data_IF_403779785314
#
_entry.id   IF_403779785314
#
_cell.length_a   1.000
_cell.length_b   1.000
_cell.length_c   1.000
_cell.angle_alpha   90.00
_cell.angle_beta   90.00
_cell.angle_gamma   90.00
#
_symmetry.space_group_name_H-M   'P 1'
#
loop_
_entity.id
_entity.type
_entity.pdbx_description
1 polymer ?
#
# COMPACT_ATOMS: atom_id res chain seq x y z
N UNK A 1 6.43 11.28 11.08
CA UNK A 1 4.72 11.45 10.56
C UNK A 1 4.88 12.04 9.52
N UNK A 2 5.05 11.63 8.29
CA UNK A 2 5.14 11.54 6.90
C UNK A 2 4.35 10.38 6.36
N UNK A 3 4.60 9.33 6.92
CA UNK A 3 3.57 8.08 6.71
C UNK A 3 3.03 8.12 7.22
N UNK A 4 1.91 8.73 8.70
CA UNK A 4 0.83 8.02 9.03
C UNK A 4 0.37 9.45 8.86
N UNK A 5 0.11 10.70 7.76
CA UNK A 5 -0.50 11.24 7.29
C UNK A 5 -0.79 10.97 5.64
N UNK A 6 -0.06 10.03 4.77
CA UNK A 6 -0.33 9.32 3.97
C UNK A 6 -1.48 8.00 4.03
N UNK A 7 -1.25 7.69 5.38
CA UNK A 7 -2.07 6.30 5.67
C UNK A 7 -3.21 6.75 5.96
N UNK A 8 -3.63 7.84 6.64
CA UNK A 8 -5.44 8.21 7.30
C UNK A 8 -5.82 8.58 5.74
N UNK A 9 -4.69 9.08 4.87
CA UNK A 9 -5.84 9.79 3.60
C UNK A 9 -5.53 8.92 2.33
N UNK A 10 -5.15 7.81 2.31
CA UNK A 10 -5.29 7.12 1.51
C UNK A 10 -6.71 5.90 1.70
N UNK A 11 -6.54 5.89 2.88
CA UNK A 11 -8.73 5.03 2.89
C UNK A 11 -9.57 5.38 2.47
N UNK A 12 -10.23 6.04 1.74
CA UNK A 12 -11.40 6.67 1.57
C UNK A 12 -11.22 6.67 0.08
N UNK A 13 -10.67 6.16 -0.76
CA UNK A 13 -10.77 6.41 -2.06
C UNK A 13 -11.26 4.81 -3.04
N UNK A 14 -10.93 3.53 -2.24
CA UNK A 14 -11.88 2.68 -2.85
C UNK A 14 -13.10 2.39 -2.79
N UNK A 15 -14.30 3.41 -2.79
CA UNK A 15 -15.37 3.29 -2.21
C UNK A 15 -16.03 4.62 -2.80
N UNK A 16 -16.42 4.15 -4.39
CA UNK A 16 -17.43 5.10 -5.39
C UNK A 16 -18.34 3.80 -5.20
N UNK A 17 -19.85 4.22 -4.65
CA UNK A 17 -20.97 3.59 -4.93
C UNK A 17 -21.48 3.93 -6.27
N UNK A 18 -20.92 3.00 -7.38
CA UNK A 18 -21.78 2.91 -8.58
C UNK A 18 -23.09 2.72 -8.36
N UNK A 19 -24.51 3.79 -8.67
CA UNK A 19 -25.38 4.36 -8.93
C UNK A 19 -26.20 5.26 -9.18
N UNK A 20 -27.05 5.48 -10.33
CA UNK A 20 -27.84 6.90 -10.72
C UNK A 20 -28.09 7.54 -9.68
N UNK A 21 -28.88 8.46 -10.18
CA UNK A 21 -29.78 10.28 -10.13
C UNK A 21 -30.97 9.39 -8.77
N UNK A 22 -31.18 9.49 -7.59
CA UNK A 22 -32.21 9.23 -6.92
C UNK A 22 -32.90 10.50 -7.10
N UNK A 23 -34.55 10.42 -7.26
CA UNK A 23 -35.49 11.10 -6.61
C UNK A 23 -35.96 10.71 -5.07
N UNK A 24 -36.32 11.75 -4.15
CA UNK A 24 -36.53 12.09 -3.02
C UNK A 24 -37.90 11.46 -2.87
N UNK A 25 -37.70 10.07 -2.00
CA UNK A 25 -39.44 9.57 -1.42
C UNK A 25 -38.38 9.78 0.28
N UNK A 26 -39.15 10.11 1.12
CA UNK A 26 -38.68 9.93 2.97
C UNK A 26 -38.85 8.33 3.18
N UNK A 27 -37.58 7.82 3.63
CA UNK A 27 -37.20 6.35 4.06
C UNK A 27 -37.66 5.95 5.27
N UNK A 28 -38.61 5.19 5.02
CA UNK A 28 -39.49 3.97 5.44
C UNK A 28 -38.57 2.56 5.55
N UNK A 29 -37.11 2.93 4.63
CA UNK A 29 -36.12 2.17 4.24
C UNK A 29 -34.73 2.47 5.32
N UNK A 30 -34.75 3.41 6.25
CA UNK A 30 -33.43 3.85 6.59
C UNK A 30 -32.74 3.00 7.71
N UNK A 31 -34.54 2.16 8.50
CA UNK A 31 -34.15 0.67 9.58
C UNK A 31 -33.71 -0.16 8.62
N UNK A 32 -33.98 -0.64 7.50
CA UNK A 32 -33.54 -1.83 6.52
C UNK A 32 -32.24 -1.65 6.53
N UNK A 33 -31.64 -1.14 6.20
CA UNK A 33 -29.89 -0.51 5.80
C UNK A 33 -29.52 -0.74 7.02
N UNK A 34 -29.42 -0.21 8.05
CA UNK A 34 -28.93 -0.37 9.39
C UNK A 34 -29.30 -1.89 10.23
N UNK A 35 -30.56 -2.93 9.78
CA UNK A 35 -30.50 -3.83 10.53
C UNK A 35 -29.46 -4.98 9.48
N UNK A 36 -28.78 -4.68 8.18
CA UNK A 36 -28.33 -5.19 7.39
C UNK A 36 -26.81 -4.93 7.65
N UNK A 37 -26.41 -3.86 8.58
CA UNK A 37 -25.10 -3.17 8.22
C UNK A 37 -24.39 -4.34 9.72
N UNK A 38 -25.18 -5.06 10.54
CA UNK A 38 -24.25 -6.01 11.29
C UNK A 38 -24.21 -7.50 10.56
N UNK A 39 -24.66 -8.15 9.60
CA UNK A 39 -24.57 -9.16 8.87
C UNK A 39 -23.63 -8.98 7.70
N UNK A 40 -23.33 -7.81 7.49
CA UNK A 40 -22.22 -7.16 6.55
C UNK A 40 -20.96 -6.71 7.15
N UNK A 41 -20.89 -6.45 8.11
CA UNK A 41 -19.84 -6.27 9.37
C UNK A 41 -19.48 -7.83 9.13
N UNK A 42 -20.31 -8.63 10.09
CA UNK A 42 -19.48 -9.98 9.94
C UNK A 42 -19.14 -10.95 8.10
N UNK A 43 -20.13 -10.42 7.66
CA UNK A 43 -19.74 -10.92 6.08
C UNK A 43 -18.41 -10.48 5.33
N UNK A 44 -18.27 -9.38 6.07
CA UNK A 44 -16.67 -8.78 5.00
C UNK A 44 -15.56 -9.23 5.96
N UNK A 45 -15.47 -9.21 7.11
CA UNK A 45 -14.71 -9.60 7.98
C UNK A 45 -13.96 -10.94 7.83
N UNK A 46 -15.40 -11.93 7.44
CA UNK A 46 -15.51 -13.06 7.15
C UNK A 46 -14.41 -13.70 5.65
N UNK A 47 -15.26 -12.19 5.05
CA UNK A 47 -14.80 -12.60 3.37
C UNK A 47 -12.99 -12.08 3.35
N UNK A 48 -13.18 -11.25 3.88
CA UNK A 48 -11.53 -10.88 3.56
C UNK A 48 -10.32 -11.80 4.34
N UNK A 49 -10.88 -12.35 5.90
CA UNK A 49 -9.95 -13.60 6.34
C UNK A 49 -9.72 -14.70 5.36
N UNK A 50 -11.48 -15.07 4.77
CA UNK A 50 -10.86 -16.22 3.08
C UNK A 50 -10.11 -15.82 2.49
N UNK A 51 -10.10 -14.23 1.88
CA UNK A 51 -8.89 -14.07 0.96
C UNK A 51 -8.04 -14.24 1.01
N UNK A 52 -7.35 -13.76 2.53
CA UNK A 52 -5.91 -13.79 3.15
C UNK A 52 -5.59 -15.14 3.42
N UNK A 53 -6.47 -16.22 3.62
CA UNK A 53 -5.84 -17.49 3.59
C UNK A 53 -6.18 -18.62 1.87
N UNK A 54 -6.83 -17.67 1.31
CA UNK A 54 -7.18 -18.15 -0.03
C UNK A 54 -5.56 -17.77 -0.93
N UNK A 55 -4.89 -16.65 -0.65
CA UNK A 55 -3.43 -15.77 -0.65
C UNK A 55 -2.58 -16.64 -0.48
N UNK A 56 -2.41 -16.94 0.89
CA UNK A 56 -1.19 -17.69 1.31
C UNK A 56 -1.56 -19.34 0.39
N UNK A 57 -2.21 -20.23 0.66
CA UNK A 57 -2.51 -21.41 -0.21
C UNK A 57 -2.22 -20.91 -1.80
N UNK A 58 -2.54 -20.07 -2.50
CA UNK A 58 -1.97 -19.77 -3.79
C UNK A 58 -0.55 -19.65 -3.67
N UNK A 59 0.45 -18.91 -2.88
CA UNK A 59 1.53 -18.38 -2.62
C UNK A 59 2.13 -19.73 -2.19
N UNK A 60 1.79 -20.71 -1.59
CA UNK A 60 2.66 -22.01 -2.02
C UNK A 60 2.66 -22.87 -3.32
N UNK A 61 1.21 -22.71 -3.97
CA UNK A 61 1.49 -22.91 -5.24
C UNK A 61 2.34 -22.24 -6.36
N UNK A 62 2.29 -20.91 -6.61
CA UNK A 62 2.98 -19.93 -6.95
C UNK A 62 4.54 -20.49 -6.55
N UNK A 63 5.26 -20.55 -5.18
CA UNK A 63 6.61 -21.08 -5.13
C UNK A 63 6.59 -22.56 -5.65
N UNK A 64 5.79 -23.79 -5.47
CA UNK A 64 5.90 -24.79 -5.83
C UNK A 64 5.91 -24.86 -7.83
N UNK A 65 5.30 -24.13 -8.17
CA UNK A 65 5.60 -23.78 -9.83
C UNK A 65 6.99 -23.47 -10.20
N UNK A 66 7.03 -21.86 -9.12
CA UNK A 66 8.97 -21.68 -9.33
C UNK A 66 9.66 -22.88 -9.68
N UNK A 67 9.61 -23.76 -8.61
CA UNK A 67 10.25 -24.63 -8.48
C UNK A 67 10.93 -25.57 -9.58
N UNK A 68 9.65 -25.89 -10.38
CA UNK A 68 9.78 -26.79 -11.91
C UNK A 68 10.23 -25.63 -12.89
N UNK A 69 9.57 -24.39 -12.68
CA UNK A 69 10.35 -23.40 -13.94
C UNK A 69 11.51 -22.74 -14.16
N UNK A 70 12.50 -22.62 -13.10
CA UNK A 70 12.92 -21.76 -12.80
C UNK A 70 14.37 -22.62 -11.80
N UNK A 71 15.53 -22.07 -12.07
CA UNK A 71 16.78 -22.83 -11.46
C UNK A 71 17.48 -21.98 -10.61
N UNK A 72 18.70 -22.15 -10.09
CA UNK A 72 20.03 -21.22 -9.76
C UNK A 72 19.18 -20.08 -9.04
N UNK A 73 20.33 -19.25 -9.09
CA UNK A 73 19.83 -17.98 -8.65
C UNK A 73 18.39 -17.22 -8.65
N UNK A 74 18.23 -17.36 -10.07
CA UNK A 74 16.27 -16.98 -10.27
C UNK A 74 15.51 -17.84 -9.32
N UNK A 75 15.79 -19.26 -8.78
CA UNK A 75 15.17 -20.07 -8.13
C UNK A 75 15.14 -19.64 -6.25
N UNK A 76 16.45 -19.36 -6.17
CA UNK A 76 16.23 -18.67 -5.15
C UNK A 76 16.02 -17.54 -4.25
N UNK A 77 15.99 -16.22 -5.56
CA UNK A 77 15.32 -14.94 -5.37
C UNK A 77 13.49 -15.19 -5.09
N UNK A 78 13.07 -15.90 -6.34
CA UNK A 78 11.74 -16.10 -6.13
C UNK A 78 11.23 -17.10 -5.18
N UNK A 79 11.70 -17.61 -4.20
CA UNK A 79 11.68 -18.26 -2.77
C UNK A 79 11.85 -17.14 -1.91
N UNK A 80 12.82 -16.67 -1.92
CA UNK A 80 12.64 -15.33 -0.61
C UNK A 80 11.49 -14.35 -0.69
N UNK A 81 11.16 -14.03 -2.07
CA UNK A 81 10.18 -12.98 -2.63
C UNK A 81 8.89 -14.00 -2.10
N UNK A 82 8.59 -14.80 -2.49
CA UNK A 82 7.07 -15.71 -2.29
C UNK A 82 7.20 -15.69 -1.02
N UNK A 83 8.18 -16.19 -0.07
CA UNK A 83 8.38 -16.70 1.27
C UNK A 83 8.03 -15.48 2.07
N UNK A 84 8.43 -14.22 1.89
CA UNK A 84 8.56 -12.94 2.77
C UNK A 84 6.69 -12.81 2.14
N UNK A 85 6.34 -12.81 1.25
CA UNK A 85 4.80 -12.29 0.59
C UNK A 85 4.03 -13.03 1.24
N UNK A 86 3.96 -14.51 2.03
CA UNK A 86 3.65 -15.60 2.91
C UNK A 86 3.69 -15.03 3.74
N UNK A 87 4.78 -15.06 4.38
CA UNK A 87 4.63 -14.52 6.00
C UNK A 87 4.06 -13.06 6.60
N UNK A 88 3.86 -12.07 5.07
CA UNK A 88 3.29 -11.08 5.94
C UNK A 88 1.66 -11.04 5.25
N UNK A 89 1.51 -12.45 4.58
CA UNK A 89 -0.05 -12.73 4.50
C UNK A 89 -0.67 -13.47 6.01
N UNK A 90 0.27 -14.20 6.35
CA UNK A 90 0.22 -14.62 7.77
C UNK A 90 0.24 -13.69 8.96
N UNK A 91 0.80 -12.66 8.91
CA UNK A 91 0.76 -11.44 9.42
C UNK A 91 -0.26 -10.74 9.54
N UNK A 92 -1.10 -10.49 8.52
CA UNK A 92 -1.96 -9.52 8.53
C UNK A 92 -3.26 -10.63 8.57
N UNK A 93 -3.59 -11.55 8.58
CA UNK A 93 -4.42 -13.23 9.23
C UNK A 93 -4.75 -12.96 10.28
N UNK A 94 -3.87 -12.57 11.02
CA UNK A 94 -3.49 -12.28 12.55
C UNK A 94 -4.25 -11.25 12.65
N UNK A 95 -4.12 -10.08 12.19
CA UNK A 95 -4.03 -8.53 12.51
C UNK A 95 -5.69 -9.13 12.25
N UNK A 96 -6.18 -9.50 11.00
CA UNK A 96 -7.79 -9.34 10.85
C UNK A 96 -8.38 -10.09 12.06
N UNK A 97 -7.95 -11.22 12.46
CA UNK A 97 -8.52 -12.60 13.81
C UNK A 97 -8.53 -11.04 14.41
N UNK A 98 -7.43 -10.60 15.19
CA UNK A 98 -7.30 -9.98 16.12
C UNK A 98 -8.14 -8.70 16.34
N UNK A 99 -8.60 -8.04 15.17
CA UNK A 99 -9.30 -6.99 14.86
C UNK A 99 -10.84 -7.64 14.81
N UNK A 100 -11.19 -8.97 14.56
CA UNK A 100 -12.44 -9.08 14.67
C UNK A 100 -12.89 -9.40 16.18
N UNK A 101 -12.00 -9.85 16.91
CA UNK A 101 -11.78 -10.11 18.18
C UNK A 101 -12.34 -9.10 18.91
N UNK A 102 -11.24 -8.01 18.81
CA UNK A 102 -11.43 -6.66 19.56
C UNK A 102 -12.91 -6.37 19.13
N UNK A 103 -13.27 -6.56 17.63
CA UNK A 103 -14.67 -5.81 17.68
C UNK A 103 -15.90 -6.22 18.47
N UNK A 104 -15.62 -8.61 18.46
CA UNK A 104 -16.49 -8.64 19.60
C UNK A 104 -16.57 -8.45 21.03
N UNK A 105 -15.66 -8.26 21.34
CA UNK A 105 -15.40 -7.49 22.48
C UNK A 105 -16.04 -6.34 23.17
N UNK A 106 -15.98 -4.98 22.01
CA UNK A 106 -16.31 -4.10 22.25
C UNK A 106 -17.90 -3.93 22.04
N UNK A 107 -18.82 -4.75 21.45
CA UNK A 107 -19.75 -4.98 21.69
C UNK A 107 -20.41 -5.35 22.54
N UNK A 108 -19.72 -6.96 23.29
CA UNK A 108 -20.29 -7.48 24.07
C UNK A 108 -20.13 -6.76 25.55
N UNK A 109 -19.70 -5.65 25.56
CA UNK A 109 -18.98 -5.26 26.34
C UNK A 109 -20.21 -3.75 26.89
N UNK A 110 -20.26 -3.17 25.25
CA UNK A 110 -21.38 -1.87 25.06
C UNK A 110 -22.54 -2.38 24.29
N UNK A 111 -22.96 -3.46 24.53
CA UNK A 111 -24.65 -3.79 23.51
C UNK A 111 -25.59 -3.63 24.87
N UNK A 112 -24.79 -4.00 26.27
CA UNK A 112 -25.98 -3.67 27.55
C UNK A 112 -26.70 -4.99 27.57
N UNK A 113 -28.07 -4.91 27.76
CA UNK A 113 -29.44 -5.55 27.09
C UNK A 113 -30.04 -5.84 26.19
N UNK A 114 -29.08 -4.71 24.72
CA UNK A 114 -29.29 -5.01 23.56
C UNK A 114 -28.96 -6.22 22.69
N UNK A 115 -29.28 -6.51 21.61
CA UNK A 115 -28.79 -7.46 20.73
C UNK A 115 -27.47 -6.84 19.75
N UNK A 116 -26.84 -7.46 19.46
CA UNK A 116 -25.50 -7.01 18.66
C UNK A 116 -25.64 -6.32 17.52
N UNK A 117 -26.98 -6.80 16.53
CA UNK A 117 -27.70 -5.94 15.28
C UNK A 117 -27.85 -4.55 15.98
N UNK A 118 -29.00 -4.50 16.88
CA UNK A 118 -28.75 -3.00 17.27
C UNK A 118 -27.60 -2.44 17.84
N UNK A 119 -26.88 -2.77 17.96
CA UNK A 119 -25.56 -2.45 18.65
C UNK A 119 -24.71 -1.64 17.25
N UNK A 120 -24.50 -2.65 16.20
CA UNK A 120 -23.97 -2.58 14.75
C UNK A 120 -24.77 -0.96 14.54
N UNK A 121 -26.45 -1.01 14.30
CA UNK A 121 -27.14 -0.54 13.65
C UNK A 121 -27.17 0.87 14.68
N UNK A 122 -26.98 1.27 15.72
CA UNK A 122 -26.69 2.50 16.54
C UNK A 122 -25.66 2.87 16.20
N UNK A 123 -24.45 2.26 16.29
CA UNK A 123 -22.92 2.87 15.58
C UNK A 123 -22.85 2.69 14.23
N UNK A 124 -23.94 2.93 13.30
CA UNK A 124 -23.60 3.13 11.95
C UNK A 124 -22.24 3.29 11.36
N UNK A 125 -21.74 4.60 11.82
CA UNK A 125 -20.72 5.00 10.67
C UNK A 125 -19.55 4.53 11.81
N UNK A 126 -19.54 3.46 12.29
CA UNK A 126 -18.27 3.17 12.98
C UNK A 126 -18.32 1.77 12.18
N UNK A 127 -19.33 0.91 11.96
CA UNK A 127 -19.94 -0.13 11.38
C UNK A 127 -19.27 -0.09 9.62
N UNK A 128 -19.66 0.88 9.11
CA UNK A 128 -19.00 1.05 7.82
C UNK A 128 -17.77 1.43 7.90
N UNK A 129 -17.17 2.43 8.51
CA UNK A 129 -15.48 2.23 8.87
C UNK A 129 -14.89 0.91 8.78
N UNK A 130 -15.91 -0.28 9.27
CA UNK A 130 -15.01 -1.53 9.77
C UNK A 130 -14.94 -1.91 8.07
N UNK A 131 -16.12 -2.22 7.69
CA UNK A 131 -16.72 -2.97 6.70
C UNK A 131 -15.63 -2.22 5.34
N UNK A 132 -15.74 -0.74 5.58
CA UNK A 132 -14.63 -0.39 4.37
C UNK A 132 -13.07 -0.70 4.48
N UNK A 133 -12.37 -0.62 5.46
CA UNK A 133 -11.58 -0.65 5.74
C UNK A 133 -11.15 -2.51 5.83
N UNK A 134 -11.93 -3.27 5.91
CA UNK A 134 -11.96 -4.71 5.56
C UNK A 134 -12.06 -5.07 4.11
N UNK A 135 -12.77 -4.39 3.26
CA UNK A 135 -12.48 -4.82 1.96
C UNK A 135 -11.18 -4.37 1.24
N UNK A 136 -11.18 -3.04 2.13
CA UNK A 136 -9.45 -2.59 1.48
C UNK A 136 -8.46 -3.60 1.79
N UNK A 137 -8.33 -4.42 2.99
CA UNK A 137 -7.56 -5.16 3.36
C UNK A 137 -7.56 -6.76 2.41
N UNK A 138 -8.84 -7.08 2.19
CA UNK A 138 -9.26 -7.75 1.34
C UNK A 138 -8.85 -7.72 -0.25
N UNK A 139 -9.02 -6.35 -0.70
CA UNK A 139 -8.11 -6.41 -2.09
C UNK A 139 -6.86 -6.06 -1.94
N UNK A 140 -6.31 -5.41 -1.38
CA UNK A 140 -4.67 -5.37 -0.94
C UNK A 140 -4.03 -6.78 -0.95
N UNK A 141 -4.68 -8.11 -0.08
CA UNK A 141 -4.65 -9.14 -0.28
C UNK A 141 -4.69 -10.43 -1.65
N UNK A 142 -5.41 -10.15 -2.34
CA UNK A 142 -5.69 -10.24 -3.71
C UNK A 142 -4.40 -9.55 -4.72
N UNK A 143 -4.03 -8.11 -4.38
CA UNK A 143 -3.08 -7.73 -5.48
C UNK A 143 -1.81 -7.85 -5.32
N UNK A 144 -1.52 -8.06 -3.79
CA UNK A 144 -0.41 -8.47 -3.58
C UNK A 144 0.08 -10.05 -3.94
N UNK A 145 -1.13 -11.10 -3.56
CA UNK A 145 -0.52 -12.21 -4.37
C UNK A 145 -0.88 -12.00 -6.37
N UNK A 146 -1.93 -11.10 -6.76
CA UNK A 146 -1.47 -11.01 -8.50
C UNK A 146 0.11 -10.33 -8.71
N UNK A 147 0.54 -9.69 -8.00
CA UNK A 147 1.94 -8.76 -8.38
C UNK A 147 3.09 -9.74 -7.95
N UNK A 148 2.89 -10.79 -7.13
CA UNK A 148 3.92 -12.11 -6.41
C UNK A 148 3.69 -12.32 -7.49
N UNK A 149 2.41 -13.46 -8.27
CA UNK A 149 2.33 -14.55 -9.43
C UNK A 149 3.39 -13.54 -10.96
N UNK A 150 3.14 -12.66 -11.15
CA UNK A 150 3.89 -12.15 -11.99
C UNK A 150 4.80 -11.46 -12.02
N UNK A 151 5.77 -11.66 -11.08
CA UNK A 151 7.46 -11.15 -10.65
C UNK A 151 8.08 -12.81 -10.86
N UNK A 152 7.35 -14.30 -10.31
CA UNK A 152 7.81 -14.81 -10.76
C UNK A 152 7.61 -15.60 -11.70
N UNK A 153 6.61 -15.27 -12.44
CA UNK A 153 6.77 -15.47 -13.98
C UNK A 153 7.11 -14.45 -14.78
N UNK A 154 8.31 -13.54 -14.56
CA UNK A 154 8.86 -12.24 -15.14
C UNK A 154 7.83 -11.42 -16.02
N UNK A 155 6.59 -11.51 -15.49
CA UNK A 155 5.60 -10.86 -16.25
C UNK A 155 5.06 -9.30 -15.51
N UNK A 156 5.62 -9.34 -14.39
CA UNK A 156 5.89 -7.98 -13.74
C UNK A 156 6.28 -7.68 -13.26
N UNK A 157 6.61 -6.46 -12.75
CA UNK A 157 7.98 -5.24 -12.34
C UNK A 157 8.18 -5.58 -10.40
N UNK A 158 9.44 -5.99 -10.02
CA UNK A 158 9.51 -5.61 -8.67
C UNK A 158 8.78 -4.37 -7.60
N UNK A 159 8.68 -3.47 -8.80
CA UNK A 159 8.31 -2.17 -7.78
C UNK A 159 7.01 -2.45 -7.84
N UNK A 160 6.46 -3.06 -8.51
CA UNK A 160 4.65 -2.83 -8.38
C UNK A 160 4.30 -3.98 -6.96
N UNK A 161 5.30 -4.99 -6.89
CA UNK A 161 4.87 -5.93 -5.31
C UNK A 161 5.95 -4.99 -4.30
N UNK A 162 6.68 -4.04 -4.56
CA UNK A 162 6.94 -3.31 -3.13
C UNK A 162 5.62 -2.38 -3.20
N UNK A 163 5.07 -1.34 -3.86
CA UNK A 163 4.22 -0.78 -4.03
C UNK A 163 2.75 -1.48 -3.31
N UNK A 164 2.62 -2.60 -3.97
CA UNK A 164 0.85 -3.63 -3.20
C UNK A 164 1.50 -3.67 -1.56
N UNK A 165 2.89 -3.77 -1.80
CA UNK A 165 3.83 -4.12 0.00
C UNK A 165 3.20 -3.14 0.59
N UNK A 166 3.48 -1.69 0.45
CA UNK A 166 3.03 -0.20 1.20
C UNK A 166 1.85 -0.33 1.06
N UNK A 167 0.60 -0.33 0.09
CA UNK A 167 -0.20 -0.68 0.05
C UNK A 167 -1.32 -1.29 0.77
N UNK A 168 -0.87 -2.73 1.05
CA UNK A 168 -2.03 -3.73 1.95
C UNK A 168 -1.69 -3.56 3.42
N UNK A 169 -0.06 -2.86 3.76
CA UNK A 169 0.40 -2.29 4.94
C UNK A 169 -0.57 -1.30 5.67
N UNK A 170 -0.83 0.07 4.69
CA UNK A 170 -1.84 0.99 4.55
C UNK A 170 -3.01 0.38 4.77
N UNK A 171 -3.53 -0.37 4.24
CA UNK A 171 -4.93 -0.77 4.23
C UNK A 171 -5.30 -1.60 5.56
N UNK A 172 -4.36 -2.33 6.13
CA UNK A 172 -4.22 -2.79 7.70
C UNK A 172 -4.67 -2.07 8.65
N UNK A 173 -3.52 -0.75 9.32
CA UNK A 173 -3.48 -0.04 9.80
C UNK A 173 -4.54 1.22 10.05
N UNK A 174 -5.56 0.63 8.99
CA UNK A 174 -6.52 1.65 8.73
C UNK A 174 -7.92 0.97 9.39
N UNK A 175 -7.76 -0.55 9.28
CA UNK A 175 -8.83 -1.68 9.80
C UNK A 175 -8.32 -1.15 11.67
N UNK A 176 -7.38 -0.95 11.93
CA UNK A 176 -7.15 -0.85 13.37
C UNK A 176 -7.22 0.46 13.93
N UNK A 177 -7.13 1.28 13.30
CA UNK A 177 -7.48 2.38 13.06
C UNK A 177 -9.20 2.68 13.40
N UNK A 178 -10.22 2.08 12.44
CA UNK A 178 -11.18 1.98 12.75
C UNK A 178 -11.62 0.94 13.73
N UNK A 179 -11.37 -0.34 14.26
CA UNK A 179 -11.18 -0.74 15.01
C UNK A 179 -11.18 -0.33 16.55
N UNK A 180 -10.01 0.46 16.75
CA UNK A 180 -9.69 1.14 17.73
C UNK A 180 -10.78 2.35 18.37
N UNK A 181 -11.74 2.57 17.61
CA UNK A 181 -12.38 3.88 17.76
C UNK A 181 -13.12 3.82 19.17
N UNK A 182 -14.30 2.94 19.52
CA UNK A 182 -14.81 2.25 20.22
C UNK A 182 -14.27 1.60 21.42
N UNK A 183 -12.78 1.48 21.34
CA UNK A 183 -12.48 0.60 22.26
C UNK A 183 -12.03 1.07 22.90
N UNK A 184 -11.85 0.42 24.75
CA UNK A 184 -11.06 1.00 26.04
C UNK A 184 -9.59 1.35 25.98
N UNK A 185 -9.17 1.77 26.42
CA UNK A 185 -7.27 2.49 26.47
C UNK A 185 -6.67 1.26 27.14
N UNK A 186 -7.41 0.55 28.35
CA UNK A 186 -6.69 -0.82 29.06
C UNK A 186 -7.26 -2.16 28.53
N UNK A 187 -8.11 -2.26 27.32
CA UNK A 187 -8.83 -3.22 26.59
C UNK A 187 -7.34 -3.98 26.68
N UNK A 188 -7.36 -5.56 26.66
CA UNK A 188 -6.19 -6.46 26.07
C UNK A 188 -6.37 -6.25 24.95
N UNK A 189 -7.61 -6.74 24.12
CA UNK A 189 -7.28 -6.82 22.64
C UNK A 189 -6.82 -5.91 22.05
N UNK A 190 -7.17 -4.76 22.19
CA UNK A 190 -6.66 -3.93 21.62
C UNK A 190 -5.08 -3.76 22.03
N UNK A 191 -4.32 -4.32 23.00
CA UNK A 191 -3.05 -3.92 22.83
C UNK A 191 -2.35 -5.16 21.86
N UNK A 192 -3.21 -6.39 21.73
CA UNK A 192 -2.74 -7.92 20.52
C UNK A 192 -3.29 -7.12 19.53
N UNK A 193 -3.96 -6.65 19.35
CA UNK A 193 -4.33 -6.03 17.32
C UNK A 193 -3.08 -5.14 17.11
N UNK A 194 -2.64 -4.19 18.29
CA UNK A 194 -1.58 -2.95 18.28
C UNK A 194 -0.10 -3.65 18.02
N UNK A 195 0.32 -4.89 18.70
CA UNK A 195 1.41 -5.43 18.42
C UNK A 195 0.89 -6.27 17.11
N UNK A 196 -0.02 -6.65 16.38
CA UNK A 196 -0.31 -7.60 15.23
C UNK A 196 0.37 -6.41 14.24
N UNK A 197 -0.17 -5.28 14.05
CA UNK A 197 -0.16 -4.18 13.12
C UNK A 197 1.40 -3.93 13.01
N UNK A 198 2.05 -3.74 14.30
CA UNK A 198 3.47 -3.45 14.36
C UNK A 198 4.42 -4.71 13.63
N UNK A 199 3.57 -5.90 13.61
CA UNK A 199 4.49 -7.12 12.51
C UNK A 199 3.99 -6.98 11.58
N UNK A 200 2.85 -6.70 10.81
CA UNK A 200 2.34 -6.71 9.91
C UNK A 200 3.07 -5.71 8.83
N UNK A 201 4.16 -4.32 9.69
CA UNK A 201 5.19 -3.47 9.03
C UNK A 201 6.45 -3.40 9.17
N UNK A 202 6.65 -4.66 9.71
CA UNK A 202 7.91 -5.22 9.98
C UNK A 202 7.81 -6.09 8.54
N UNK A 203 6.79 -7.10 8.67
CA UNK A 203 6.65 -8.05 7.52
C UNK A 203 6.87 -7.41 6.23
N UNK A 204 6.33 -6.33 6.05
CA UNK A 204 6.14 -5.14 4.90
C UNK A 204 7.31 -4.64 4.74
N UNK A 205 8.14 -4.09 5.59
CA UNK A 205 9.69 -4.35 4.91
C UNK A 205 10.91 -5.09 4.77
N UNK A 206 10.01 -6.69 5.59
CA UNK A 206 11.14 -7.74 5.00
C UNK A 206 11.09 -8.06 3.69
N UNK A 207 9.58 -7.55 2.91
CA UNK A 207 8.85 -7.98 1.65
C UNK A 207 9.81 -6.82 0.76
N UNK A 208 9.76 -5.84 1.25
CA UNK A 208 10.36 -4.49 0.44
C UNK A 208 12.13 -5.15 0.09
N UNK A 209 12.91 -5.41 1.52
CA UNK A 209 13.81 -5.80 1.33
C UNK A 209 14.05 -7.21 0.59
N UNK A 210 13.40 -7.93 0.61
CA UNK A 210 14.07 -9.34 -0.23
C UNK A 210 13.41 -8.96 -1.51
N UNK A 211 12.96 -8.17 -2.38
CA UNK A 211 12.13 -7.79 -3.49
C UNK A 211 13.34 -7.25 -4.21
N UNK A 212 14.42 -6.24 -3.43
CA UNK A 212 15.14 -5.56 -3.65
C UNK A 212 16.28 -5.97 -3.93
N UNK A 213 16.83 -6.96 -3.25
CA UNK A 213 17.76 -7.76 -3.05
C UNK A 213 17.75 -8.81 -4.39
N UNK A 214 16.46 -8.80 -4.34
CA UNK A 214 16.84 -10.25 -5.25
C UNK A 214 16.87 -9.48 -6.58
N UNK A 215 15.71 -8.45 -7.04
CA UNK A 215 16.50 -7.48 -8.14
C UNK A 215 17.96 -7.33 -8.43
N UNK A 216 18.74 -6.91 -7.36
CA UNK A 216 19.85 -6.78 -7.82
C UNK A 216 20.71 -7.95 -7.78
N UNK A 217 20.42 -9.23 -7.24
CA UNK A 217 20.90 -10.37 -7.56
C UNK A 217 20.63 -10.94 -9.24
N UNK A 218 19.34 -10.79 -9.62
CA UNK A 218 19.45 -10.93 -11.01
C UNK A 218 20.06 -9.95 -12.24
N UNK A 219 20.34 -8.36 -11.76
CA UNK A 219 20.73 -7.79 -12.28
C UNK A 219 21.87 -8.13 -12.58
N UNK A 220 22.84 -7.76 -11.10
CA UNK A 220 24.40 -7.74 -11.35
C UNK A 220 24.76 -9.08 -12.33
N UNK A 221 24.10 -10.35 -12.68
CA UNK A 221 25.00 -11.12 -13.42
C UNK A 221 25.19 -10.42 -14.64
N UNK A 222 24.90 -9.38 -15.08
CA UNK A 222 25.40 -8.61 -16.27
C UNK A 222 26.73 -7.94 -15.98
N UNK A 223 27.48 -8.40 -15.16
CA UNK A 223 28.97 -8.21 -14.94
C UNK A 223 29.21 -7.20 -16.31
N UNK A 224 29.51 -6.20 -16.29
CA UNK A 224 30.30 -4.99 -16.90
C UNK A 224 31.75 -5.57 -17.58
N UNK A 225 32.19 -6.38 -18.22
CA UNK A 225 33.25 -6.87 -18.66
C UNK A 225 33.65 -6.24 -19.67
N UNK A 226 34.63 -4.97 -19.42
CA UNK A 226 35.30 -4.20 -20.14
C UNK A 226 37.05 -4.67 -21.42
N UNK A 227 37.18 -5.84 -20.19
CA UNK A 227 38.36 -6.29 -20.78
C UNK A 227 38.75 -6.58 -22.57
N UNK A 228 37.87 -6.65 -23.06
CA UNK A 228 37.99 -6.83 -24.41
C UNK A 228 37.36 -6.01 -25.65
N UNK A 229 37.13 -4.65 -24.99
CA UNK A 229 36.72 -3.54 -25.83
C UNK A 229 37.72 -2.89 -26.16
N UNK A 230 37.74 -2.16 -27.53
CA UNK A 230 38.39 -1.47 -27.98
C UNK A 230 38.08 0.01 -27.66
N UNK A 231 39.10 0.60 -27.53
CA UNK A 231 39.05 1.68 -27.29
C UNK A 231 37.59 2.93 -27.59
N UNK A 232 37.95 3.06 -29.26
CA UNK A 232 36.31 3.06 -29.73
C UNK A 232 35.18 2.58 -29.63
N UNK A 233 35.54 1.30 -29.51
CA UNK A 233 33.85 0.35 -28.76
C UNK A 233 33.61 1.05 -27.45
N UNK A 234 34.71 1.23 -26.24
CA UNK A 234 34.36 1.93 -25.28
C UNK A 234 34.00 3.30 -25.32
N UNK A 235 34.62 4.33 -26.06
CA UNK A 235 33.57 5.61 -26.03
C UNK A 235 32.59 5.81 -27.14
N UNK A 236 31.86 4.67 -27.78
CA UNK A 236 30.63 4.53 -27.95
C UNK A 236 29.65 4.20 -26.94
N UNK A 237 29.90 2.90 -26.34
CA UNK A 237 28.97 2.78 -25.00
C UNK A 237 28.97 3.90 -23.95
N UNK A 238 30.11 4.42 -23.44
CA UNK A 238 29.87 5.30 -22.76
C UNK A 238 29.13 6.54 -23.12
N UNK A 239 29.14 7.19 -24.41
CA UNK A 239 28.12 7.98 -25.17
C UNK A 239 26.79 7.13 -25.11
N UNK A 240 26.28 6.09 -25.32
CA UNK A 240 24.98 5.39 -25.24
C UNK A 240 24.73 5.42 -24.08
N UNK A 241 25.97 5.20 -23.13
CA UNK A 241 25.36 4.69 -21.64
C UNK A 241 24.76 6.59 -20.99
N UNK A 242 25.56 7.64 -21.60
CA UNK A 242 25.22 8.96 -21.20
C UNK A 242 23.91 9.34 -21.69
N UNK A 243 23.25 9.11 -22.76
CA UNK A 243 22.14 8.92 -23.60
C UNK A 243 20.92 8.31 -22.82
N UNK A 244 21.64 7.44 -22.06
CA UNK A 244 20.31 6.53 -21.74
C UNK A 244 20.11 7.32 -20.34
N UNK A 245 20.88 7.82 -19.42
CA UNK A 245 21.00 8.83 -18.13
C UNK A 245 20.31 9.63 -18.86
N UNK A 246 20.23 10.47 -19.55
CA UNK A 246 19.62 11.82 -19.94
C UNK A 246 18.13 10.99 -20.32
N UNK A 247 17.71 10.23 -21.11
CA UNK A 247 16.74 9.54 -20.99
C UNK A 247 16.18 9.18 -19.97
N UNK A 248 16.82 8.22 -19.02
CA UNK A 248 16.00 7.94 -17.70
C UNK A 248 15.66 8.96 -16.69
N UNK A 249 16.47 10.30 -16.78
CA UNK A 249 16.30 11.27 -15.97
C UNK A 249 14.64 12.39 -16.13
N UNK A 250 14.66 12.38 -17.73
CA UNK A 250 13.66 12.98 -18.24
C UNK A 250 12.33 11.93 -17.85
N UNK A 251 12.39 10.87 -17.97
CA UNK A 251 11.27 9.93 -17.76
C UNK A 251 10.95 9.74 -15.89
N UNK A 252 12.01 9.75 -15.65
CA UNK A 252 11.99 9.97 -14.01
C UNK A 252 10.92 11.59 -13.62
N UNK A 253 11.60 12.62 -13.70
CA UNK A 253 10.66 14.07 -13.98
C UNK A 253 9.56 13.90 -14.71
N UNK A 254 9.08 13.30 -15.86
CA UNK A 254 7.79 12.69 -16.04
C UNK A 254 6.89 12.03 -14.74
N UNK A 255 7.24 11.02 -14.90
CA UNK A 255 6.53 10.32 -13.66
C UNK A 255 6.73 10.83 -12.28
N UNK A 256 7.45 11.70 -11.56
CA UNK A 256 6.83 12.41 -10.68
C UNK A 256 6.25 13.09 -10.76
N UNK A 257 5.47 13.95 -12.08
CA UNK A 257 4.93 14.67 -12.24
C UNK A 257 3.37 14.45 -12.33
N UNK A 258 3.27 13.16 -13.04
CA UNK A 258 2.10 12.29 -12.78
C UNK A 258 1.90 11.22 -11.52
N UNK A 259 2.77 11.39 -10.95
CA UNK A 259 2.40 11.04 -9.43
C UNK A 259 1.95 12.11 -8.85
N UNK A 260 2.45 13.08 -8.83
CA UNK A 260 1.73 14.14 -8.27
C UNK A 260 0.33 14.29 -8.44
N UNK A 261 0.75 14.48 -9.85
CA UNK A 261 -1.19 14.74 -10.23
C UNK A 261 -2.26 13.45 -9.73
N UNK A 262 -1.26 12.20 -9.72
CA UNK A 262 -2.50 11.15 -9.68
C UNK A 262 -2.91 11.52 -7.79
N UNK A 263 -1.99 12.15 -7.25
CA UNK A 263 -1.68 12.45 -5.53
C UNK A 263 -2.82 13.08 -5.55
N UNK A 264 -3.12 14.49 -6.40
CA UNK A 264 -3.54 15.66 -6.63
C UNK A 264 -5.29 15.11 -6.77
N UNK A 265 -5.82 14.41 -7.62
CA UNK A 265 -6.90 13.61 -8.58
C UNK A 265 -7.35 12.47 -7.17
N UNK A 266 -6.47 12.07 -6.12
CA UNK A 266 -6.66 11.39 -4.97
C UNK A 266 -7.19 12.74 -3.96
N UNK A 267 -6.55 13.70 -3.86
CA UNK A 267 -7.27 14.58 -2.75
C UNK A 267 -8.29 15.41 -3.10
N UNK A 268 -8.52 15.41 -4.65
CA UNK A 268 -9.80 16.65 -5.27
C UNK A 268 -10.90 15.53 -5.22
N UNK A 269 -11.05 14.34 -5.15
CA UNK A 269 -12.23 13.06 -4.84
C UNK A 269 -12.10 12.69 -3.38
N UNK A 270 -11.38 12.88 -2.40
CA UNK A 270 -11.28 13.07 -0.93
C UNK A 270 -12.07 14.48 -0.73
N UNK A 271 -11.69 15.53 -1.56
CA UNK A 271 -12.13 16.71 -0.47
C UNK A 271 -13.78 16.82 -1.50
N UNK A 272 -14.56 16.67 -2.16
CA UNK A 272 -16.00 17.12 -3.42
C UNK A 272 -16.83 16.09 -2.08
N UNK A 273 -16.63 14.93 -0.74
CA UNK A 273 -17.44 14.56 -0.18
C UNK A 273 -17.87 14.83 1.39
N UNK A 274 -17.84 15.90 1.02
CA UNK A 274 -18.47 16.79 2.32
C UNK A 274 -19.50 17.74 2.15
N UNK A 275 -20.62 17.34 2.03
CA UNK A 275 -21.61 18.35 1.14
C UNK A 275 -22.53 19.29 2.63
N UNK A 276 -22.37 20.87 2.04
CA UNK A 276 -23.56 21.61 1.99
C UNK A 276 -23.32 23.07 2.18
N UNK A 277 -23.96 23.91 1.46
CA UNK A 277 -23.76 25.10 0.67
C UNK A 277 -24.50 26.13 1.29
N UNK A 278 -24.13 27.49 0.53
CA UNK A 278 -22.99 28.53 0.07
C UNK A 278 -23.27 29.58 0.92
N UNK A 279 -22.12 30.11 1.78
CA UNK A 279 -22.01 31.41 2.17
C UNK A 279 -21.02 32.31 1.40
N UNK A 280 -21.23 33.52 0.66
CA UNK A 280 -19.50 34.45 0.67
C UNK A 280 -18.86 34.41 1.61
N UNK A 281 -17.63 34.77 1.00
CA UNK A 281 -16.94 35.92 0.70
C UNK A 281 -15.47 35.63 0.39
N UNK A 282 -14.69 36.41 -0.06
CA UNK A 282 -13.40 37.38 -0.42
C UNK A 282 -12.41 36.17 -1.13
N UNK A 283 -11.78 36.01 -2.30
CA UNK A 283 -10.17 36.50 -2.60
C UNK A 283 -9.53 36.83 -1.42
N UNK A 284 -8.45 35.37 -1.35
CA UNK A 284 -7.23 36.19 -1.21
C UNK A 284 -6.21 35.09 -1.35
N UNK A 285 -5.56 35.07 -2.56
CA UNK A 285 -4.42 34.57 -3.04
C UNK A 285 -3.21 34.69 -2.11
N UNK A 286 -3.04 33.28 -1.29
CA UNK A 286 -1.71 33.20 -0.37
C UNK A 286 -0.76 32.11 -0.70
N UNK A 287 0.11 32.72 -1.43
CA UNK A 287 1.66 31.44 -1.88
C UNK A 287 2.48 31.83 -0.97
N UNK A 288 2.08 30.89 0.12
CA UNK A 288 3.01 30.98 1.49
C UNK A 288 3.08 29.59 2.07
N UNK A 289 3.38 28.65 1.37
CA UNK A 289 3.79 27.66 2.35
C UNK A 289 5.21 26.98 2.32
N UNK A 290 6.50 27.11 3.53
CA UNK A 290 7.34 26.85 3.33
C UNK A 290 8.52 25.81 2.53
N UNK A 291 8.74 25.81 1.76
CA UNK A 291 9.53 24.72 0.71
C UNK A 291 11.02 24.48 2.21
N UNK A 292 10.69 23.23 2.81
CA UNK A 292 11.68 22.57 3.43
C UNK A 292 11.99 21.60 3.11
N UNK A 293 13.02 21.17 2.10
CA UNK A 293 13.74 20.38 1.88
C UNK A 293 15.08 20.50 1.66
N UNK A 294 15.94 19.99 2.26
CA UNK A 294 17.62 20.46 2.31
C UNK A 294 17.61 20.55 0.60
N UNK A 295 18.68 21.16 0.65
CA UNK A 295 19.25 21.07 -1.04
C UNK A 295 20.20 20.21 -0.53
N UNK A 296 20.61 18.74 -1.90
CA UNK A 296 21.81 17.79 -1.55
C UNK A 296 23.10 18.88 -1.59
N UNK A 297 24.14 18.16 -1.25
CA UNK A 297 25.69 18.98 -1.19
C UNK A 297 25.92 19.13 -2.79
N UNK A 298 26.21 20.15 -2.95
CA UNK A 298 26.97 20.50 -4.48
C UNK A 298 28.18 19.72 -4.46
N UNK A 299 27.87 18.85 -5.29
CA UNK A 299 29.78 18.54 -5.64
C UNK A 299 30.30 19.37 -6.62
N UNK A 300 31.27 20.25 -6.17
CA UNK A 300 32.33 20.69 -6.55
C UNK A 300 33.00 20.23 -7.49
N UNK A 301 32.94 19.94 -9.26
CA UNK A 301 33.54 19.40 -9.94
C UNK A 301 35.06 19.79 -9.52
N UNK A 302 36.54 19.35 -10.06
CA UNK A 302 37.51 19.87 -9.82
C UNK A 302 38.19 20.55 -10.72
N UNK A 303 38.39 21.87 -10.57
CA UNK A 303 38.52 23.00 -11.20
C UNK A 303 39.83 22.13 -12.04
N UNK A 304 39.70 21.97 -13.06
CA UNK A 304 40.78 21.88 -14.62
C UNK A 304 41.84 23.45 -14.59
N UNK A 305 43.05 23.14 -13.60
CA UNK A 305 44.07 24.61 -13.38
C UNK A 305 45.17 23.74 -14.03
N UNK A 306 45.78 23.66 -15.86
CA UNK A 306 46.88 24.09 -15.64
C UNK A 306 48.09 22.94 -15.80
N UNK A 307 48.02 22.24 -16.98
CA UNK A 307 49.48 21.01 -17.33
C UNK A 307 49.98 22.33 -18.68
N UNK A 308 50.64 23.35 -18.18
CA UNK A 308 51.75 23.99 -19.14
C UNK A 308 52.94 24.01 -18.79
N UNK A 309 54.05 22.97 -18.97
CA UNK A 309 55.35 23.00 -19.11
C UNK A 309 55.54 21.88 -18.25
N UNK A 310 56.27 20.65 -18.95
CA UNK A 310 57.95 20.98 -19.01
C UNK A 310 57.95 19.61 -20.23
N UNK A 311 59.24 19.82 -20.98
CA UNK A 311 59.59 18.84 -21.69
C UNK A 311 59.78 17.52 -21.77
#
# INVERSE_FOLDING_TARGET
MALHAWFLRWSKVLFLPLDGPRKDLRPRGADVQKEELADMVDKEMTATSTAIEDAVLRMDEILSQARRDSSGVKLEVNQSIIGSCSDLMKAIHMLVTSATDLQRDIVESGRGAGSVKDFYAKNSCWTEGLISASKAVGWGATQMLESADKVVTDRGKYEELIVCSHEIAASTAQLVAASKVKADRGNRKLQTLQQASRHVNDMAAVVVSSTKSGQMQIENKNSMDFSSMSLIKLKTEEMDSQVKVLELEKQLANERIRLGGLRKKHYEIEGISTDSPPESAVNSFDSSLPTVFPDPPSMELPTQHVFILLS
#
